data_IF_384571105775
#
_entry.id   IF_384571105775
#
_cell.length_a   1.000
_cell.length_b   1.000
_cell.length_c   1.000
_cell.angle_alpha   90.00
_cell.angle_beta   90.00
_cell.angle_gamma   90.00
#
_symmetry.space_group_name_H-M   'P 1'
#
loop_
_entity.id
_entity.type
_entity.pdbx_description
1 polymer ?
#
# COMPACT_ATOMS: atom_id res chain seq x y z
N UNK A 1 -50.03 2.89 -12.81
CA UNK A 1 -49.75 1.67 -13.67
C UNK A 1 -49.10 0.70 -13.08
N UNK A 2 -49.51 -0.62 -13.01
CA UNK A 2 -48.51 -1.61 -12.65
C UNK A 2 -47.84 -2.27 -13.00
N UNK A 3 -46.98 -2.60 -12.96
CA UNK A 3 -45.76 -3.73 -14.14
C UNK A 3 -45.44 -4.53 -13.31
N UNK A 4 -45.18 -5.87 -14.08
CA UNK A 4 -44.89 -7.08 -13.55
C UNK A 4 -43.70 -6.83 -13.10
N UNK A 5 -43.07 -7.47 -11.94
CA UNK A 5 -41.76 -7.36 -11.55
C UNK A 5 -40.62 -7.83 -12.50
N UNK A 6 -41.19 -9.27 -13.21
CA UNK A 6 -40.15 -10.21 -14.03
C UNK A 6 -40.16 -9.29 -15.60
N UNK A 7 -41.20 -8.26 -15.85
CA UNK A 7 -41.11 -7.92 -16.82
C UNK A 7 -40.07 -6.73 -17.16
N UNK A 8 -40.28 -6.37 -15.61
CA UNK A 8 -39.27 -4.87 -15.28
C UNK A 8 -38.04 -5.02 -15.37
N UNK A 9 -37.58 -6.25 -14.72
CA UNK A 9 -36.55 -7.10 -14.50
C UNK A 9 -35.90 -7.66 -15.92
N UNK A 10 -36.81 -8.05 -16.86
CA UNK A 10 -36.16 -8.45 -18.25
C UNK A 10 -36.10 -7.18 -19.36
N UNK A 11 -36.90 -6.15 -18.61
CA UNK A 11 -36.51 -4.81 -19.54
C UNK A 11 -35.50 -3.71 -19.43
N UNK A 12 -35.25 -4.45 -18.17
CA UNK A 12 -33.68 -3.61 -17.24
C UNK A 12 -33.09 -4.51 -18.07
N UNK A 13 -33.01 -5.68 -17.93
CA UNK A 13 -31.66 -6.50 -18.51
C UNK A 13 -31.02 -6.15 -19.91
N UNK A 14 -32.25 -5.92 -20.81
CA UNK A 14 -32.33 -5.80 -22.06
C UNK A 14 -31.59 -4.51 -22.20
N UNK A 15 -32.09 -3.15 -21.77
CA UNK A 15 -31.44 -1.83 -21.71
C UNK A 15 -30.14 -1.95 -21.12
N UNK A 16 -29.87 -2.39 -19.90
CA UNK A 16 -28.08 -2.77 -19.68
C UNK A 16 -27.67 -3.24 -20.72
N UNK A 17 -28.07 -4.74 -21.48
CA UNK A 17 -27.22 -5.24 -22.37
C UNK A 17 -27.09 -3.83 -24.06
N UNK A 18 -28.10 -3.18 -24.03
CA UNK A 18 -27.37 -2.47 -24.96
C UNK A 18 -26.72 -1.31 -24.96
N UNK A 19 -26.94 -0.38 -23.52
CA UNK A 19 -25.85 0.04 -22.86
C UNK A 19 -24.42 -0.22 -23.22
N UNK A 20 -24.40 -1.76 -22.88
CA UNK A 20 -22.70 -2.45 -22.92
C UNK A 20 -22.31 -2.22 -23.98
N UNK A 21 -23.08 -2.58 -25.49
CA UNK A 21 -22.59 -2.33 -26.44
C UNK A 21 -22.03 -1.07 -27.47
N UNK A 22 -22.22 0.45 -26.60
CA UNK A 22 -22.00 1.46 -27.18
C UNK A 22 -20.58 2.29 -26.28
N UNK A 23 -19.96 1.69 -26.23
CA UNK A 23 -18.86 2.27 -25.79
C UNK A 23 -17.64 1.28 -26.20
N UNK A 24 -16.38 1.96 -26.77
CA UNK A 24 -15.20 1.00 -27.16
C UNK A 24 -14.36 1.34 -25.99
N UNK A 25 -13.67 0.18 -25.36
CA UNK A 25 -12.73 -0.01 -24.27
C UNK A 25 -11.69 0.86 -24.52
N UNK A 26 -11.39 1.67 -23.34
CA UNK A 26 -9.74 2.58 -23.08
C UNK A 26 -8.97 1.75 -23.10
N UNK A 27 -7.49 2.30 -23.81
CA UNK A 27 -6.18 1.62 -23.59
C UNK A 27 -5.73 1.62 -22.12
N UNK A 28 -4.59 1.24 -22.07
CA UNK A 28 -3.90 0.74 -20.83
C UNK A 28 -3.61 1.84 -20.04
N UNK A 29 -2.91 3.06 -20.68
CA UNK A 29 -2.44 4.33 -20.36
C UNK A 29 -3.55 4.56 -19.79
N UNK A 30 -4.64 5.00 -20.32
CA UNK A 30 -6.37 5.60 -19.75
C UNK A 30 -6.07 5.13 -17.82
N UNK A 31 -6.19 4.09 -18.13
CA UNK A 31 -6.28 3.37 -16.72
C UNK A 31 -4.63 3.56 -15.80
N UNK A 32 -3.78 4.26 -16.04
CA UNK A 32 -2.36 4.17 -15.85
C UNK A 32 -2.72 5.90 -15.44
N UNK A 33 -3.44 6.63 -15.98
CA UNK A 33 -3.84 7.75 -15.50
C UNK A 33 -5.00 7.91 -14.53
N UNK A 34 -5.74 7.29 -14.62
CA UNK A 34 -7.29 6.95 -13.95
C UNK A 34 -6.89 6.72 -12.56
N UNK A 35 -6.46 5.46 -12.17
CA UNK A 35 -6.37 4.70 -11.38
C UNK A 35 -5.60 5.96 -10.02
N UNK A 36 -4.31 6.17 -10.40
CA UNK A 36 -3.92 6.92 -9.39
C UNK A 36 -4.95 8.35 -9.22
N UNK A 37 -5.41 8.69 -10.04
CA UNK A 37 -6.13 10.36 -9.84
C UNK A 37 -7.70 9.87 -8.79
N UNK A 38 -8.00 8.54 -9.30
CA UNK A 38 -9.37 7.84 -8.46
C UNK A 38 -9.29 7.79 -7.00
N UNK A 39 -7.59 7.34 -6.65
CA UNK A 39 -7.26 6.91 -5.43
C UNK A 39 -6.59 8.27 -4.83
N UNK A 40 -6.88 9.76 -5.48
CA UNK A 40 -6.42 10.93 -5.12
C UNK A 40 -5.09 10.93 -4.92
N UNK A 41 -4.08 10.29 -5.79
CA UNK A 41 -2.68 10.44 -5.72
C UNK A 41 -2.60 12.14 -6.44
N UNK A 42 -1.84 12.75 -6.24
CA UNK A 42 -1.58 13.92 -6.63
C UNK A 42 -2.72 14.88 -6.09
N UNK A 43 -3.66 14.69 -5.32
CA UNK A 43 -4.75 15.44 -5.28
C UNK A 43 -4.25 16.31 -3.88
N UNK A 44 -5.02 17.54 -3.43
CA UNK A 44 -5.52 18.42 -2.17
C UNK A 44 -5.62 17.78 -1.26
N UNK A 45 -5.82 17.02 -0.77
CA UNK A 45 -6.30 16.08 0.77
C UNK A 45 -5.14 16.33 1.54
N UNK A 46 -5.34 17.25 2.88
CA UNK A 46 -4.60 17.69 3.87
C UNK A 46 -4.90 17.32 5.39
N UNK A 47 -3.74 16.79 6.22
CA UNK A 47 -5.34 17.08 7.21
C UNK A 47 -5.06 15.40 8.06
N UNK A 48 -5.42 15.32 9.38
CA UNK A 48 -6.11 13.71 9.78
C UNK A 48 -7.32 13.76 8.72
N UNK A 49 -8.03 14.70 8.52
CA UNK A 49 -9.74 14.34 7.31
C UNK A 49 -9.10 13.72 6.40
N UNK A 50 -7.93 14.28 5.63
CA UNK A 50 -7.38 13.77 4.60
C UNK A 50 -6.60 11.98 4.86
N UNK A 51 -6.12 12.17 5.55
CA UNK A 51 -5.73 10.85 6.20
C UNK A 51 -6.73 9.67 5.92
N UNK A 52 -8.08 10.14 6.74
CA UNK A 52 -8.91 9.08 6.88
C UNK A 52 -10.01 9.11 5.77
N UNK A 53 -9.62 9.83 4.82
CA UNK A 53 -10.46 9.72 3.46
C UNK A 53 -9.38 8.43 2.63
N UNK A 54 -8.35 8.72 2.85
CA UNK A 54 -7.28 7.30 2.07
C UNK A 54 -7.49 6.13 3.07
N UNK A 55 -7.44 6.20 4.04
CA UNK A 55 -7.85 5.24 4.76
C UNK A 55 -9.24 4.28 4.32
N UNK A 56 -10.44 5.60 4.31
CA UNK A 56 -11.56 5.30 3.76
C UNK A 56 -11.50 4.64 2.37
N UNK A 57 -11.01 4.62 1.09
CA UNK A 57 -10.84 4.38 0.05
C UNK A 57 -9.92 2.66 0.30
N UNK A 58 -8.86 3.14 0.88
CA UNK A 58 -7.78 1.89 0.69
C UNK A 58 -8.28 0.82 1.77
N UNK A 59 -9.15 0.46 2.92
CA UNK A 59 -9.14 -0.03 3.57
C UNK A 59 -9.22 -1.66 3.47
N UNK A 60 -7.75 -2.52 4.23
CA UNK A 60 -7.97 -3.54 3.70
C UNK A 60 -6.88 -4.07 2.85
N UNK A 61 -6.19 -2.86 2.23
CA UNK A 61 -5.22 -3.06 0.78
C UNK A 61 -4.21 -2.94 1.86
N UNK A 62 -3.19 -4.35 1.48
CA UNK A 62 -1.80 -4.68 2.05
C UNK A 62 -0.90 -3.72 1.31
N UNK A 63 -0.50 -2.92 2.05
CA UNK A 63 1.38 -2.44 1.50
C UNK A 63 2.52 -2.94 2.42
N UNK A 64 3.48 -2.42 2.14
CA UNK A 64 4.85 -3.04 2.65
C UNK A 64 4.62 -1.79 3.75
N UNK A 65 4.80 -1.64 5.24
CA UNK A 65 4.90 -0.50 6.13
C UNK A 65 5.97 -0.14 5.95
N UNK A 66 7.30 -0.27 5.02
CA UNK A 66 7.99 0.57 4.85
C UNK A 66 7.72 1.50 4.14
N UNK A 67 6.51 1.00 3.07
CA UNK A 67 6.56 2.28 1.93
C UNK A 67 5.46 2.60 2.32
N UNK A 68 4.25 2.77 3.73
CA UNK A 68 3.26 3.13 4.11
C UNK A 68 2.95 4.52 4.33
N UNK A 69 4.62 5.21 4.80
CA UNK A 69 4.07 6.52 5.51
C UNK A 69 5.50 7.17 4.95
N UNK A 70 6.07 6.84 3.56
CA UNK A 70 7.08 7.38 2.81
C UNK A 70 6.40 7.55 1.38
N UNK A 71 5.36 6.32 1.01
CA UNK A 71 5.32 7.39 -0.46
C UNK A 71 3.82 6.92 -0.80
N UNK A 72 2.97 5.66 0.36
CA UNK A 72 1.42 5.66 0.01
C UNK A 72 0.81 6.55 0.41
N UNK A 73 0.85 7.49 1.76
CA UNK A 73 0.17 8.31 2.38
C UNK A 73 0.63 9.71 1.75
N UNK A 74 2.02 9.85 2.13
CA UNK A 74 2.41 11.22 1.08
C UNK A 74 2.02 11.81 -0.24
N UNK A 75 1.69 10.33 -1.20
CA UNK A 75 1.71 10.75 -2.31
C UNK A 75 0.09 11.05 -2.81
N UNK A 76 -1.02 11.20 -1.33
CA UNK A 76 -2.09 11.23 -1.39
C UNK A 76 -2.51 12.32 -0.42
N UNK A 77 -1.66 12.53 0.66
CA UNK A 77 -1.98 13.65 1.59
C UNK A 77 -1.07 14.89 1.65
N UNK A 78 -1.10 15.94 0.99
CA UNK A 78 -0.16 17.21 0.56
C UNK A 78 0.41 17.26 2.35
N UNK A 79 2.13 17.15 2.15
CA UNK A 79 2.76 17.52 3.69
C UNK A 79 2.00 16.64 4.59
N UNK A 80 2.02 15.07 4.24
CA UNK A 80 1.72 14.08 5.32
C UNK A 80 2.33 14.39 6.65
N UNK A 81 1.94 14.27 7.99
CA UNK A 81 2.74 14.01 9.27
C UNK A 81 2.37 13.13 9.65
N UNK A 82 3.23 12.26 10.41
CA UNK A 82 3.17 10.54 10.77
C UNK A 82 1.43 11.05 12.11
N UNK A 83 2.16 12.11 12.57
CA UNK A 83 1.25 12.38 13.73
C UNK A 83 -0.08 12.57 13.60
N UNK A 84 -1.22 12.58 12.47
CA UNK A 84 -2.56 12.63 12.03
C UNK A 84 -3.24 11.05 11.92
N UNK A 85 -2.03 10.37 11.65
CA UNK A 85 -2.38 8.98 11.64
C UNK A 85 -2.24 8.32 13.04
N UNK A 86 -1.80 8.70 13.91
CA UNK A 86 -1.52 8.85 15.41
C UNK A 86 -2.53 9.10 15.96
N UNK A 87 -3.00 10.15 16.08
CA UNK A 87 -4.20 10.95 16.18
C UNK A 87 -5.21 9.91 16.10
N UNK A 88 -5.36 9.48 14.44
CA UNK A 88 -6.54 8.85 14.60
C UNK A 88 -6.58 7.28 15.02
N UNK A 89 -5.44 6.85 15.24
CA UNK A 89 -5.32 5.42 15.74
C UNK A 89 -5.40 5.45 17.43
N UNK A 90 -4.99 6.55 17.99
CA UNK A 90 -5.24 6.79 19.60
C UNK A 90 -6.57 6.87 19.58
N UNK A 91 -7.30 7.54 18.44
CA UNK A 91 -9.06 8.14 19.00
C UNK A 91 -9.79 6.67 18.54
N UNK A 92 -9.26 5.63 17.67
CA UNK A 92 -9.75 4.65 18.15
C UNK A 92 -10.94 4.90 16.42
N UNK A 93 -10.62 5.42 15.61
CA UNK A 93 -11.24 5.88 14.35
C UNK A 93 -10.49 4.68 13.22
N UNK A 94 -9.54 4.74 13.71
CA UNK A 94 -8.50 4.09 12.64
C UNK A 94 -7.57 2.76 13.41
N UNK A 95 -7.72 1.39 13.08
CA UNK A 95 -7.15 0.17 13.38
C UNK A 95 -6.20 -0.28 12.02
N UNK A 96 -4.68 -0.77 12.41
CA UNK A 96 -4.06 -1.48 11.36
C UNK A 96 -3.92 -3.01 12.04
N UNK A 97 -3.23 -3.32 11.10
CA UNK A 97 -2.93 -4.67 11.16
C UNK A 97 -2.21 -5.52 10.33
N UNK A 98 -0.27 -6.10 10.46
CA UNK A 98 -0.13 -6.82 10.03
C UNK A 98 -0.62 -8.42 9.09
N UNK A 99 0.15 -8.86 8.05
CA UNK A 99 -0.35 -9.78 7.17
C UNK A 99 1.49 -10.16 6.75
N UNK A 100 2.03 -10.68 7.84
CA UNK A 100 3.28 -11.03 7.66
C UNK A 100 4.44 -10.15 7.26
N UNK A 101 5.60 -11.01 7.52
CA UNK A 101 7.30 -10.32 7.48
C UNK A 101 7.56 -9.97 6.29
N UNK A 102 8.26 -9.43 5.88
CA UNK A 102 9.09 -9.61 4.34
C UNK A 102 11.16 -9.28 5.13
N UNK A 103 11.66 -9.72 4.26
CA UNK A 103 13.16 -9.46 4.51
C UNK A 103 13.46 -8.65 4.99
N UNK A 104 14.16 -8.02 6.21
CA UNK A 104 14.68 -7.25 7.23
C UNK A 104 13.72 -6.64 8.19
N UNK A 105 13.63 -5.28 9.31
CA UNK A 105 12.91 -5.33 9.79
C UNK A 105 10.84 -5.09 9.38
N UNK A 106 10.97 -5.57 8.13
CA UNK A 106 9.58 -4.96 7.08
C UNK A 106 8.87 -6.27 7.58
N UNK A 107 7.56 -5.50 6.67
CA UNK A 107 5.84 -6.35 6.92
C UNK A 107 5.18 -5.97 6.05
N UNK A 108 3.82 -6.59 5.94
CA UNK A 108 2.88 -6.11 5.03
C UNK A 108 1.85 -5.29 5.90
N UNK A 109 1.33 -4.27 6.07
CA UNK A 109 0.23 -3.81 6.43
C UNK A 109 -1.13 -3.64 6.27
N UNK A 110 -1.95 -3.59 6.75
CA UNK A 110 -3.12 -2.34 6.22
C UNK A 110 -3.66 -1.64 7.22
N UNK A 111 -4.53 -0.76 6.76
CA UNK A 111 -5.37 0.59 7.65
C UNK A 111 -6.92 -0.03 7.47
N UNK A 112 -7.45 0.30 8.72
CA UNK A 112 -9.18 -0.13 8.10
C UNK A 112 -9.69 1.07 9.16
N UNK A 113 -11.13 1.50 8.77
CA UNK A 113 -11.97 1.96 9.80
C UNK A 113 -12.42 1.43 10.67
N UNK A 114 -12.51 1.77 11.90
CA UNK A 114 -12.30 0.85 13.36
C UNK A 114 -14.22 0.16 12.55
N UNK A 115 -14.76 0.90 12.31
CA UNK A 115 -16.36 0.49 12.29
C UNK A 115 -16.77 -0.69 11.34
N UNK A 116 -15.34 -0.52 9.92
CA UNK A 116 -15.58 -1.57 9.30
C UNK A 116 -14.33 -2.60 9.99
N UNK A 117 -13.45 -2.75 10.51
CA UNK A 117 -12.65 -3.54 10.51
C UNK A 117 -13.33 -5.14 10.88
N UNK A 118 -14.32 -5.33 11.33
CA UNK A 118 -14.66 -6.40 11.52
C UNK A 118 -15.01 -7.12 9.83
N UNK A 119 -15.51 -6.35 9.23
CA UNK A 119 -15.49 -6.74 7.66
C UNK A 119 -14.10 -7.27 6.55
N UNK A 120 -13.59 -6.13 6.99
CA UNK A 120 -12.30 -6.23 6.39
C UNK A 120 -10.95 -6.32 6.68
N UNK A 121 -11.08 -7.18 7.76
CA UNK A 121 -10.01 -7.88 7.93
C UNK A 121 -9.46 -8.91 7.63
N UNK A 122 -8.61 -9.39 7.14
CA UNK A 122 -8.36 -11.21 6.66
C UNK A 122 -8.56 -12.05 7.84
N UNK A 123 -8.72 -13.43 7.14
CA UNK A 123 -9.07 -14.91 7.88
C UNK A 123 -7.31 -15.17 7.81
N UNK A 124 -7.32 -15.19 9.43
CA UNK A 124 -6.25 -14.98 10.13
C UNK A 124 -5.53 -16.78 9.84
N UNK A 125 -4.31 -17.16 9.56
CA UNK A 125 -4.16 -17.97 9.64
C UNK A 125 -2.97 -18.35 11.20
N UNK A 126 -3.31 -19.63 11.79
CA UNK A 126 -3.28 -19.79 13.39
C UNK A 126 -1.89 -20.31 13.63
N UNK A 127 -1.57 -20.67 12.51
CA UNK A 127 0.01 -21.58 12.49
C UNK A 127 1.54 -20.99 12.74
N UNK A 128 1.14 -19.76 12.34
CA UNK A 128 2.49 -18.54 12.47
C UNK A 128 2.22 -18.08 13.96
N UNK A 129 1.35 -18.24 14.79
CA UNK A 129 1.33 -17.67 16.62
C UNK A 129 1.04 -18.50 16.96
N UNK A 130 2.14 -19.60 17.40
CA UNK A 130 2.01 -21.02 18.45
C UNK A 130 2.98 -20.79 19.33
N UNK A 131 2.50 -21.06 20.96
CA UNK A 131 3.75 -21.10 21.56
C UNK A 131 2.93 -21.04 23.16
N UNK A 132 3.49 -21.26 24.28
CA UNK A 132 2.83 -20.77 25.58
C UNK A 132 2.78 -19.46 25.69
N UNK A 133 3.69 -18.80 25.27
CA UNK A 133 4.05 -17.32 25.43
C UNK A 133 3.18 -15.91 24.51
N UNK A 134 3.03 -16.63 23.49
CA UNK A 134 1.93 -16.17 22.21
C UNK A 134 0.72 -16.34 23.06
N UNK A 135 0.25 -17.84 23.56
CA UNK A 135 -1.33 -18.30 24.25
C UNK A 135 -1.35 -17.10 25.32
N UNK A 136 -0.22 -17.21 25.92
CA UNK A 136 -0.46 -16.23 27.76
C UNK A 136 -0.89 -14.54 27.34
N UNK A 137 0.37 -14.14 26.46
CA UNK A 137 -0.67 -12.73 25.61
C UNK A 137 -1.51 -12.89 24.95
N UNK A 138 -2.19 -13.81 24.30
CA UNK A 138 -3.61 -14.02 23.72
C UNK A 138 -4.74 -13.71 24.75
N UNK A 139 -4.47 -14.88 25.77
CA UNK A 139 -5.56 -14.70 26.93
C UNK A 139 -5.42 -13.72 28.04
N UNK A 140 -4.64 -12.86 27.89
CA UNK A 140 -3.83 -11.76 29.32
C UNK A 140 -4.98 -10.65 27.90
N UNK A 141 -4.72 -10.47 27.07
CA UNK A 141 -5.79 -9.44 26.17
C UNK A 141 -7.24 -9.59 25.80
N UNK A 142 -7.39 -10.59 25.96
CA UNK A 142 -8.75 -11.33 25.56
C UNK A 142 -9.84 -10.76 26.46
N UNK A 143 -9.66 -10.08 27.54
CA UNK A 143 -10.25 -9.68 28.88
C UNK A 143 -10.92 -8.18 27.98
N UNK A 144 -10.54 -7.69 26.61
CA UNK A 144 -11.04 -6.72 25.97
C UNK A 144 -10.76 -5.22 26.32
N UNK A 145 -9.31 -5.35 26.95
CA UNK A 145 -8.62 -4.61 27.64
C UNK A 145 -7.15 -3.92 26.37
N UNK A 146 -6.59 -2.92 26.44
CA UNK A 146 -5.41 -2.23 25.87
C UNK A 146 -4.17 -1.94 26.89
N UNK A 147 -2.99 -2.42 26.69
CA UNK A 147 -2.25 -2.15 28.16
C UNK A 147 -1.12 -1.98 27.55
N UNK A 148 -0.29 -1.05 28.32
CA UNK A 148 1.12 -0.84 28.02
C UNK A 148 1.97 -2.08 27.95
N UNK A 149 3.18 -1.90 27.80
CA UNK A 149 3.98 -3.36 27.39
C UNK A 149 4.34 -3.59 29.06
N UNK A 150 4.76 -2.81 29.81
CA UNK A 150 4.93 -3.34 31.54
C UNK A 150 3.88 -3.49 32.41
N UNK A 151 2.63 -3.38 32.00
CA UNK A 151 1.22 -4.05 32.44
C UNK A 151 0.79 -5.16 31.83
N UNK A 152 1.25 -5.47 30.49
CA UNK A 152 1.03 -6.49 30.14
C UNK A 152 2.44 -7.91 30.20
N UNK A 153 3.69 -7.58 30.55
CA UNK A 153 4.33 -8.35 30.73
C UNK A 153 4.75 -8.99 32.29
N UNK A 154 4.07 -7.71 33.42
CA UNK A 154 3.44 -8.17 34.66
C UNK A 154 2.25 -9.44 34.71
N UNK A 155 1.45 -9.13 33.72
CA UNK A 155 0.21 -9.86 33.43
C UNK A 155 0.40 -11.30 32.85
N UNK A 156 0.86 -11.32 31.84
CA UNK A 156 1.49 -12.33 31.12
C UNK A 156 2.55 -13.22 31.88
N UNK A 157 3.77 -12.74 33.07
CA UNK A 157 4.28 -13.73 33.73
C UNK A 157 4.02 -14.44 35.18
N UNK A 158 2.57 -13.75 35.35
CA UNK A 158 1.85 -15.33 36.07
C UNK A 158 1.34 -16.10 35.30
N UNK A 159 1.17 -16.29 34.15
CA UNK A 159 0.62 -17.37 33.34
C UNK A 159 1.61 -18.04 32.70
N UNK A 160 3.05 -17.80 32.76
CA UNK A 160 4.19 -18.57 32.40
C UNK A 160 5.11 -19.15 33.18
N UNK A 161 5.29 -19.75 33.83
CA UNK A 161 6.19 -20.63 33.95
C UNK A 161 7.39 -19.86 34.83
N UNK A 162 8.05 -18.99 33.44
CA UNK A 162 9.36 -18.32 33.76
C UNK A 162 9.18 -16.79 32.91
N UNK A 163 9.45 -15.53 34.22
CA UNK A 163 8.96 -13.97 33.25
C UNK A 163 9.82 -13.93 32.32
N UNK A 164 8.83 -13.63 30.97
CA UNK A 164 9.59 -13.35 29.75
C UNK A 164 11.00 -12.08 29.79
N UNK A 165 11.61 -12.11 29.19
CA UNK A 165 12.83 -11.02 28.98
C UNK A 165 11.63 -10.18 27.90
N UNK A 166 12.39 -8.62 28.35
CA UNK A 166 11.72 -7.41 27.49
C UNK A 166 11.56 -8.06 26.12
N UNK A 167 13.35 -8.51 25.65
CA UNK A 167 13.25 -8.60 24.31
C UNK A 167 12.30 -9.77 23.74
N UNK A 168 12.60 -10.50 24.19
CA UNK A 168 11.37 -11.69 24.18
C UNK A 168 9.94 -11.67 24.31
N UNK A 169 9.69 -10.73 24.92
CA UNK A 169 7.86 -10.58 24.75
C UNK A 169 8.07 -9.70 23.65
N UNK A 170 8.85 -8.61 23.13
CA UNK A 170 8.67 -7.79 22.44
C UNK A 170 8.69 -8.62 20.63
N UNK A 171 9.81 -9.31 21.02
CA UNK A 171 9.23 -10.89 19.37
C UNK A 171 7.89 -11.29 19.99
N UNK A 172 7.24 -11.78 20.56
CA UNK A 172 6.06 -12.53 20.55
C UNK A 172 5.14 -11.43 20.40
N UNK A 173 5.00 -10.23 20.79
CA UNK A 173 3.65 -9.56 20.44
C UNK A 173 4.22 -9.08 18.70
N UNK A 174 5.21 -9.43 18.34
CA UNK A 174 5.65 -8.71 16.82
C UNK A 174 5.21 -9.76 15.89
N UNK A 175 5.51 -11.28 16.52
CA UNK A 175 4.78 -12.46 15.73
C UNK A 175 3.20 -12.28 15.54
N UNK A 176 2.86 -12.14 16.33
CA UNK A 176 1.21 -11.95 16.90
C UNK A 176 0.42 -10.59 15.75
N UNK A 177 1.31 -9.80 15.57
CA UNK A 177 1.19 -8.51 15.07
C UNK A 177 1.12 -8.87 13.52
N UNK A 178 2.27 -9.98 13.42
CA UNK A 178 2.21 -10.23 11.77
C UNK A 178 1.49 -11.40 11.71
N UNK A 179 1.07 -12.08 12.43
CA UNK A 179 -0.01 -13.15 12.71
C UNK A 179 -1.85 -12.18 12.22
N UNK A 180 -1.47 -11.02 12.49
CA UNK A 180 -2.74 -10.92 12.48
C UNK A 180 -4.04 -10.38 13.68
N UNK A 181 -3.28 -11.14 14.52
CA UNK A 181 -3.99 -11.16 16.10
C UNK A 181 -4.16 -10.06 17.18
N UNK A 182 -2.57 -9.27 17.02
CA UNK A 182 -2.67 -7.73 17.79
C UNK A 182 -2.62 -6.93 16.95
N UNK A 183 -2.99 -5.39 17.72
CA UNK A 183 -2.69 -4.25 17.16
C UNK A 183 -2.04 -3.35 18.20
N UNK A 184 -1.72 -2.02 17.89
CA UNK A 184 -1.44 -0.93 18.66
C UNK A 184 -2.18 0.06 18.53
N UNK A 185 -2.72 1.37 19.42
CA UNK A 185 -2.73 2.18 19.77
C UNK A 185 -2.19 3.78 19.01
N UNK A 186 -1.00 3.57 18.13
CA UNK A 186 -0.23 4.04 17.31
C UNK A 186 0.43 3.19 16.36
N UNK A 187 1.36 4.05 15.57
CA UNK A 187 2.38 3.52 14.80
C UNK A 187 3.65 3.59 15.15
N UNK A 188 3.62 4.10 16.33
CA UNK A 188 5.57 4.54 16.29
C UNK A 188 5.99 3.35 17.16
N UNK A 189 5.73 2.08 17.66
CA UNK A 189 6.51 0.83 17.67
C UNK A 189 6.70 0.34 16.30
N UNK A 190 5.98 0.69 15.45
CA UNK A 190 6.25 0.00 13.63
C UNK A 190 6.94 0.78 13.55
N UNK A 191 7.47 1.90 13.34
CA UNK A 191 8.37 3.08 12.92
C UNK A 191 9.72 2.92 13.74
N UNK A 192 9.61 2.58 15.17
CA UNK A 192 10.96 2.13 15.88
C UNK A 192 11.07 0.66 14.87
N UNK A 193 10.49 -0.23 14.79
CA UNK A 193 11.09 -1.52 14.24
C UNK A 193 11.81 -1.63 12.94
N UNK A 194 11.39 -0.75 12.18
CA UNK A 194 11.13 -0.38 10.79
C UNK A 194 13.16 0.58 10.75
N UNK A 195 12.67 1.26 11.71
CA UNK A 195 14.48 2.02 11.91
C UNK A 195 15.27 1.11 12.27
N UNK A 196 14.95 -0.36 12.84
CA UNK A 196 16.14 -1.43 13.32
C UNK A 196 16.47 -0.45 14.88
N UNK A 197 17.09 -1.62 15.51
CA UNK A 197 17.73 -1.27 16.04
C UNK A 197 19.37 -0.44 16.48
N UNK A 198 19.48 0.56 17.41
CA UNK A 198 20.35 1.75 16.51
C UNK A 198 21.58 1.05 16.68
N UNK A 199 22.34 0.13 15.81
CA UNK A 199 23.67 -0.20 15.69
C UNK A 199 24.63 0.95 15.50
N UNK A 200 24.64 2.25 15.77
CA UNK A 200 24.89 3.88 16.06
C UNK A 200 23.86 4.78 16.96
N UNK A 201 24.38 5.06 17.97
CA UNK A 201 24.13 5.89 19.12
C UNK A 201 24.69 7.54 18.39
N UNK A 202 23.46 8.18 17.33
CA UNK A 202 23.66 9.54 16.92
C UNK A 202 23.07 9.96 17.59
N UNK A 203 24.29 10.92 18.43
CA UNK A 203 23.95 11.62 19.93
C UNK A 203 22.93 12.87 19.17
N UNK A 204 21.77 12.36 19.06
CA UNK A 204 21.21 13.78 18.63
C UNK A 204 21.18 14.30 20.19
N UNK A 205 21.70 15.50 19.96
CA UNK A 205 21.79 16.20 20.65
C UNK A 205 20.73 16.98 21.32
N UNK A 206 20.31 16.27 22.46
CA UNK A 206 19.30 16.45 23.39
C UNK A 206 19.55 18.12 23.84
N UNK A 207 18.78 18.91 24.15
CA UNK A 207 19.03 20.31 24.38
C UNK A 207 19.18 19.70 25.16
N UNK A 208 20.03 20.11 26.37
CA UNK A 208 20.29 19.86 27.79
C UNK A 208 19.14 20.61 28.74
N UNK A 209 18.32 20.12 29.36
CA UNK A 209 17.60 20.11 30.04
C UNK A 209 17.81 20.06 31.69
N UNK A 210 18.03 21.20 31.83
CA UNK A 210 19.11 21.28 33.67
C UNK A 210 20.08 21.17 33.62
N UNK A 211 21.37 22.17 34.30
CA UNK A 211 22.40 22.02 35.18
C UNK A 211 22.98 21.54 36.02
N UNK A 212 21.75 20.55 36.86
CA UNK A 212 21.52 20.09 37.75
C UNK A 212 21.95 17.95 37.95
N UNK A 213 22.10 17.53 36.39
CA UNK A 213 22.00 16.07 36.54
C UNK A 213 23.50 15.67 36.05
N UNK A 214 24.16 15.84 37.14
CA UNK A 214 25.05 14.57 36.99
C UNK A 214 25.27 13.24 37.71
N UNK A 215 25.04 12.21 36.96
CA UNK A 215 25.22 11.07 37.15
C UNK A 215 24.49 10.26 38.02
N UNK A 216 23.51 9.56 36.89
CA UNK A 216 22.21 8.88 37.25
C UNK A 216 22.60 7.50 36.43
N UNK A 217 22.97 6.06 37.26
CA UNK A 217 23.02 5.45 36.34
C UNK A 217 21.75 4.95 35.28
N UNK A 218 21.84 4.13 34.47
CA UNK A 218 21.04 3.83 34.02
C UNK A 218 19.71 2.88 34.06
N UNK A 219 18.97 3.48 34.65
CA UNK A 219 17.62 2.65 35.43
C UNK A 219 16.80 2.44 33.92
N UNK A 220 16.29 1.12 34.11
CA UNK A 220 14.73 0.53 33.09
C UNK A 220 14.07 1.45 32.90
N UNK A 221 13.61 1.95 31.89
CA UNK A 221 13.06 2.45 31.07
C UNK A 221 11.63 2.57 31.56
N UNK A 222 10.65 3.39 32.52
CA UNK A 222 9.43 2.76 32.98
C UNK A 222 9.00 2.70 31.65
N UNK A 223 9.22 3.14 30.34
CA UNK A 223 8.15 2.74 29.46
C UNK A 223 8.54 1.63 28.61
N UNK A 224 8.96 0.84 28.82
CA UNK A 224 9.47 -0.69 27.89
C UNK A 224 10.27 -0.15 26.67
N UNK A 225 10.40 -1.36 25.80
CA UNK A 225 11.57 -0.69 24.54
C UNK A 225 10.35 -0.57 24.13
N UNK A 226 11.29 0.73 23.06
CA UNK A 226 10.71 1.60 21.87
C UNK A 226 9.85 1.11 20.71
N UNK A 227 10.31 -0.04 20.60
CA UNK A 227 9.25 -0.90 19.51
C UNK A 227 8.51 -1.73 20.13
N UNK A 228 8.06 -1.61 21.60
CA UNK A 228 6.88 -2.16 22.38
C UNK A 228 6.42 -0.57 22.49
N UNK A 229 6.39 0.39 22.29
CA UNK A 229 5.23 1.75 23.56
C UNK A 229 4.02 1.52 22.72
N UNK A 230 3.44 2.51 23.01
CA UNK A 230 2.26 2.14 22.86
C UNK A 230 1.19 1.20 23.83
N UNK A 231 0.13 1.19 23.84
CA UNK A 231 -1.38 0.12 24.03
C UNK A 231 -1.05 -1.03 22.80
N UNK A 232 -1.12 -2.33 23.73
CA UNK A 232 -1.59 -3.16 22.57
C UNK A 232 -2.76 -4.43 23.06
N UNK A 233 -3.60 -4.29 22.22
CA UNK A 233 -4.59 -4.96 22.40
C UNK A 233 -4.92 -6.14 21.00
N UNK A 234 -6.19 -6.88 21.14
CA UNK A 234 -6.37 -7.49 20.48
C UNK A 234 -7.13 -6.79 19.13
N UNK A 235 -6.79 -7.13 17.92
CA UNK A 235 -7.40 -6.96 16.63
C UNK A 235 -9.06 -7.13 16.90
N UNK A 236 -10.00 -6.25 16.52
CA UNK A 236 -11.19 -6.50 16.07
C UNK A 236 -12.05 -8.38 15.95
N UNK A 237 -12.71 -8.73 16.69
CA UNK A 237 -13.60 -10.33 15.49
C UNK A 237 -14.22 -10.15 14.50
N UNK A 238 -13.49 -10.60 13.56
CA UNK A 238 -14.26 -10.93 12.36
C UNK A 238 -15.24 -11.22 12.13
N UNK A 239 -16.02 -10.81 11.01
CA UNK A 239 -17.62 -11.54 10.58
C UNK A 239 -17.60 -12.57 10.37
N UNK A 240 -18.39 -13.31 11.54
CA UNK A 240 -18.66 -14.98 10.83
C UNK A 240 -19.10 -15.33 9.17
N UNK A 241 -20.06 -13.90 9.10
CA UNK A 241 -20.97 -14.40 7.86
C UNK A 241 -20.16 -13.39 7.05
N UNK A 242 -19.75 -15.22 5.97
CA UNK A 242 -19.23 -14.78 4.82
C UNK A 242 -20.29 -14.03 3.59
N UNK A 243 -21.09 -13.89 3.75
CA UNK A 243 -22.11 -13.16 2.30
C UNK A 243 -21.64 -11.51 2.76
N UNK A 244 -21.96 -11.03 4.30
CA UNK A 244 -21.91 -9.96 4.85
C UNK A 244 -19.66 -9.42 4.13
N UNK A 245 -19.42 -10.35 3.99
CA UNK A 245 -17.62 -9.92 4.45
C UNK A 245 -17.27 -9.76 2.68
N UNK A 246 -17.92 -11.00 1.70
CA UNK A 246 -17.96 -11.25 0.38
C UNK A 246 -18.46 -10.00 -0.46
N UNK A 247 -19.74 -9.19 0.18
CA UNK A 247 -20.44 -8.04 -0.26
C UNK A 247 -19.61 -6.83 0.14
N UNK A 248 -19.41 -6.61 1.43
CA UNK A 248 -18.20 -5.42 1.49
C UNK A 248 -16.64 -5.41 1.06
N UNK A 249 -16.27 -6.75 0.45
CA UNK A 249 -14.93 -7.21 -0.15
C UNK A 249 -14.99 -6.41 -1.27
N UNK A 250 -16.67 -6.85 -1.93
CA UNK A 250 -16.78 -6.46 -3.42
C UNK A 250 -17.24 -5.02 -3.31
N UNK A 251 -17.26 -4.22 -2.40
CA UNK A 251 -18.09 -2.59 -2.25
C UNK A 251 -16.37 -2.05 -2.57
N UNK A 252 -15.95 -2.64 -1.30
CA UNK A 252 -14.18 -1.77 -1.06
C UNK A 252 -13.39 -2.13 -2.64
N UNK A 253 -13.63 -3.20 -3.68
CA UNK A 253 -12.86 -3.34 -4.62
C UNK A 253 -13.57 -2.12 -5.74
N UNK A 254 -14.72 -1.85 -5.80
CA UNK A 254 -15.69 -0.58 -6.35
C UNK A 254 -14.73 0.49 -5.96
N UNK A 255 -14.82 0.87 -4.75
CA UNK A 255 -14.09 2.22 -4.33
C UNK A 255 -12.92 2.13 -4.16
N UNK A 256 -11.55 1.34 -4.39
CA UNK A 256 -10.51 1.22 -4.44
C UNK A 256 -9.70 1.43 -5.71
N UNK A 257 -10.59 0.83 -6.52
CA UNK A 257 -10.44 0.58 -8.05
C UNK A 257 -11.00 1.58 -9.05
N UNK A 258 -12.13 1.83 -9.21
CA UNK A 258 -13.28 2.32 -9.84
C UNK A 258 -13.87 1.09 -10.75
N UNK A 259 -12.56 0.55 -11.39
CA UNK A 259 -12.57 -0.86 -12.52
C UNK A 259 -12.09 -1.94 -11.83
N UNK A 260 -13.34 -2.75 -11.24
CA UNK A 260 -12.53 -4.09 -10.79
C UNK A 260 -12.30 -5.14 -11.88
N UNK A 261 -11.06 -5.68 -12.44
CA UNK A 261 -10.69 -6.49 -13.20
C UNK A 261 -9.93 -7.77 -12.65
N UNK A 262 -10.41 -8.81 -13.37
CA UNK A 262 -9.66 -9.78 -12.45
C UNK A 262 -8.07 -10.16 -11.94
N UNK A 263 -6.84 -8.88 -12.82
CA UNK A 263 -5.74 -8.73 -12.09
C UNK A 263 -6.04 -8.31 -10.84
N UNK A 264 -7.02 -7.11 -10.81
CA UNK A 264 -7.11 -6.35 -9.48
C UNK A 264 -7.27 -7.66 -8.15
N UNK A 265 -8.40 -8.24 -8.61
CA UNK A 265 -8.88 -9.11 -7.75
C UNK A 265 -7.60 -9.86 -7.21
N UNK A 266 -6.94 -10.76 -7.99
CA UNK A 266 -5.49 -11.29 -7.74
C UNK A 266 -4.44 -10.77 -6.77
N UNK A 267 -4.66 -9.94 -7.51
CA UNK A 267 -2.92 -8.79 -6.66
C UNK A 267 -3.67 -8.57 -4.93
N UNK A 268 -4.96 -8.03 -4.57
CA UNK A 268 -5.59 -8.02 -3.50
C UNK A 268 -5.71 -9.48 -2.73
N UNK A 269 -5.44 -10.56 -3.58
CA UNK A 269 -5.57 -11.83 -2.63
C UNK A 269 -6.68 -12.19 -2.17
N UNK A 270 -7.98 -11.86 -3.03
CA UNK A 270 -9.70 -12.02 -2.29
C UNK A 270 -9.39 -13.31 -1.80
N UNK A 271 -10.38 -14.03 -0.90
CA UNK A 271 -11.27 -14.52 -0.37
C UNK A 271 -11.72 -15.71 -1.48
N UNK A 272 -11.54 -16.60 -2.42
CA UNK A 272 -12.14 -17.31 -3.70
C UNK A 272 -12.12 -16.71 -5.13
N UNK A 273 -11.08 -15.57 -5.00
CA UNK A 273 -10.63 -15.16 -5.99
C UNK A 273 -11.68 -14.25 -6.72
N UNK A 274 -11.54 -14.39 -8.17
CA UNK A 274 -12.45 -13.33 -9.10
C UNK A 274 -13.61 -14.48 -9.13
N UNK A 275 -13.77 -15.44 -9.13
CA UNK A 275 -15.13 -15.88 -9.11
C UNK A 275 -15.96 -15.93 -8.11
N UNK A 276 -15.66 -15.64 -6.97
CA UNK A 276 -16.18 -15.00 -5.52
C UNK A 276 -16.81 -13.58 -5.92
N UNK A 277 -15.87 -12.87 -6.38
CA UNK A 277 -16.00 -11.66 -6.44
C UNK A 277 -17.06 -11.17 -7.68
N UNK A 278 -16.92 -12.02 -8.79
CA UNK A 278 -17.74 -12.57 -10.11
C UNK A 278 -19.53 -12.38 -9.58
N UNK A 279 -19.59 -13.11 -8.74
CA UNK A 279 -21.22 -13.57 -7.82
C UNK A 279 -21.43 -12.07 -7.28
N UNK A 280 -20.78 -11.64 -6.96
CA UNK A 280 -21.51 -10.47 -5.87
C UNK A 280 -21.47 -9.26 -6.97
N UNK A 281 -20.73 -9.45 -7.65
CA UNK A 281 -20.95 -8.07 -8.57
C UNK A 281 -21.26 -7.91 -9.40
N UNK A 282 -22.32 -9.13 -9.92
CA UNK A 282 -23.24 -9.90 -10.92
C UNK A 282 -24.63 -9.42 -10.19
N UNK A 283 -24.56 -9.07 -8.76
CA UNK A 283 -25.48 -9.39 -8.31
C UNK A 283 -25.95 -7.65 -8.09
N UNK A 284 -24.69 -7.17 -7.60
CA UNK A 284 -24.64 -5.47 -7.74
C UNK A 284 -25.06 -4.88 -9.16
N UNK A 285 -24.50 -5.49 -10.09
CA UNK A 285 -25.65 -5.19 -11.51
C UNK A 285 -26.62 -5.37 -11.53
N UNK A 286 -27.80 -6.70 -11.33
CA UNK A 286 -29.00 -6.54 -11.37
C UNK A 286 -29.78 -5.36 -10.56
N UNK A 287 -29.16 -5.10 -9.49
CA UNK A 287 -29.70 -3.85 -9.13
C UNK A 287 -29.33 -2.47 -9.29
N UNK A 288 -28.47 -2.53 -10.26
CA UNK A 288 -27.98 -0.89 -10.67
C UNK A 288 -26.46 -0.37 -10.39
N UNK A 289 -25.99 -1.45 -9.40
CA UNK A 289 -24.83 -0.29 -8.29
C UNK A 289 -23.58 -0.20 -8.73
N UNK A 290 -23.47 -1.64 -10.14
CA UNK A 290 -21.85 -1.96 -11.28
C UNK A 290 -23.09 -1.89 -12.59
N UNK A 291 -21.74 -1.56 -13.19
CA UNK A 291 -22.04 -2.38 -14.36
C UNK A 291 -21.02 -3.23 -15.23
N UNK A 292 -21.49 -4.17 -15.36
CA UNK A 292 -20.47 -5.34 -16.39
C UNK A 292 -20.57 -4.97 -17.69
N UNK A 293 -19.14 -4.77 -18.16
CA UNK A 293 -18.85 -4.33 -19.47
C UNK A 293 -17.11 -5.10 -19.73
N UNK A 294 -16.91 -4.20 -20.56
CA UNK A 294 -15.51 -4.78 -21.44
C UNK A 294 -15.00 -2.84 -21.34
N UNK A 295 -14.30 -2.61 -19.99
CA UNK A 295 -13.97 -1.00 -20.40
C UNK A 295 -12.66 -0.88 -20.35
N UNK A 296 -12.14 -1.44 -20.46
CA UNK A 296 -10.15 -1.57 -20.45
C UNK A 296 -10.23 -2.83 -21.66
N UNK A 297 -9.30 -2.29 -22.26
CA UNK A 297 -8.92 -2.86 -23.87
C UNK A 297 -8.02 -4.17 -23.48
N UNK A 298 -7.56 -5.34 -23.91
CA UNK A 298 -6.54 -6.11 -23.84
C UNK A 298 -6.97 -7.33 -22.61
N UNK A 299 -7.58 -6.84 -21.58
CA UNK A 299 -7.73 -7.89 -20.64
C UNK A 299 -8.65 -9.40 -20.85
N UNK A 300 -9.56 -8.75 -21.46
CA UNK A 300 -9.98 -10.50 -22.07
C UNK A 300 -11.65 -10.87 -21.03
N UNK A 301 -11.22 -10.41 -19.95
CA UNK A 301 -12.42 -11.12 -19.16
C UNK A 301 -13.36 -9.55 -18.71
N UNK A 302 -14.59 -10.43 -17.99
CA UNK A 302 -15.50 -9.06 -17.76
C UNK A 302 -14.96 -8.05 -16.67
N UNK A 303 -15.27 -7.21 -16.49
CA UNK A 303 -14.83 -6.06 -15.40
C UNK A 303 -16.06 -5.31 -15.60
N UNK A 304 -16.15 -4.74 -14.15
CA UNK A 304 -17.00 -4.59 -13.28
C UNK A 304 -16.51 -2.82 -12.82
N UNK A 305 -17.97 -1.63 -12.89
CA UNK A 305 -17.51 -0.49 -12.24
C UNK A 305 -18.67 0.17 -11.83
N UNK A 306 -18.46 1.00 -10.61
CA UNK A 306 -19.99 1.55 -10.46
C UNK A 306 -19.86 2.75 -11.86
N UNK A 307 -21.16 2.96 -12.15
CA UNK A 307 -21.67 4.24 -13.69
C UNK A 307 -20.43 5.22 -13.38
N UNK A 308 -20.69 6.03 -11.81
CA UNK A 308 -19.91 6.98 -12.49
C UNK A 308 -18.26 6.76 -12.74
N UNK A 309 -17.25 6.06 -11.96
CA UNK A 309 -16.22 5.26 -12.07
C UNK A 309 -16.03 5.03 -13.77
N UNK A 310 -17.10 4.87 -14.34
CA UNK A 310 -16.83 3.67 -15.70
C UNK A 310 -16.99 5.33 -16.72
N UNK A 311 -17.52 6.47 -16.64
CA UNK A 311 -18.00 7.43 -16.68
C UNK A 311 -16.83 8.75 -16.63
N UNK A 312 -16.49 8.74 -15.37
CA UNK A 312 -14.88 9.03 -15.06
C UNK A 312 -13.56 8.61 -15.62
N UNK A 313 -14.22 7.33 -16.20
CA UNK A 313 -12.84 6.29 -16.74
C UNK A 313 -12.11 7.48 -18.03
N UNK A 314 -13.52 7.23 -19.06
CA UNK A 314 -13.67 7.50 -20.56
C UNK A 314 -13.45 9.38 -20.49
N UNK A 315 -13.18 10.09 -19.32
CA UNK A 315 -12.55 11.61 -19.57
C UNK A 315 -10.77 11.69 -19.54
N UNK A 316 -10.21 10.76 -18.96
CA UNK A 316 -9.17 9.95 -19.04
C UNK A 316 -8.20 9.80 -20.41
N UNK A 317 -9.30 9.17 -21.66
CA UNK A 317 -9.12 8.90 -22.60
C UNK A 317 -8.69 9.95 -23.47
N UNK A 318 -8.73 11.41 -23.35
CA UNK A 318 -8.67 12.38 -24.00
C UNK A 318 -7.13 12.59 -23.32
N UNK A 319 -5.99 13.21 -24.08
CA UNK A 319 -5.02 13.58 -23.39
C UNK A 319 -4.76 14.65 -24.17
N UNK A 320 -4.44 15.74 -23.52
CA UNK A 320 -3.94 17.31 -24.14
C UNK A 320 -2.93 17.35 -24.31
N UNK A 321 -2.44 17.14 -25.78
CA UNK A 321 -0.76 17.46 -25.94
C UNK A 321 -0.17 18.50 -25.84
N UNK A 322 -0.89 19.38 -25.41
CA UNK A 322 -0.01 20.84 -25.71
C UNK A 322 0.56 20.84 -23.38
N UNK A 323 -0.32 19.88 -23.34
CA UNK A 323 -0.07 20.15 -21.57
C UNK A 323 1.22 19.49 -21.80
N UNK A 324 2.54 19.66 -21.10
CA UNK A 324 3.53 19.12 -20.57
C UNK A 324 3.57 17.13 -19.86
N UNK A 325 4.07 16.28 -19.92
CA UNK A 325 3.97 15.32 -19.97
C UNK A 325 4.23 14.83 -18.26
N UNK A 326 3.51 14.21 -17.77
CA UNK A 326 2.75 14.33 -16.12
C UNK A 326 3.38 12.62 -15.73
N UNK A 327 4.50 13.38 -15.34
CA UNK A 327 5.39 12.05 -14.55
C UNK A 327 5.18 12.05 -13.15
N UNK A 328 5.12 10.28 -12.82
CA UNK A 328 4.42 10.07 -11.91
C UNK A 328 5.27 9.17 -10.83
N UNK A 329 5.56 9.07 -9.83
CA UNK A 329 6.49 7.75 -8.85
C UNK A 329 5.44 7.11 -7.99
N UNK A 330 5.86 5.78 -7.92
CA UNK A 330 4.99 4.99 -7.18
C UNK A 330 5.57 4.36 -6.53
N UNK A 331 5.40 3.12 -5.32
CA UNK A 331 5.63 2.18 -5.20
C UNK A 331 5.43 1.23 -6.23
N UNK A 332 6.08 0.43 -6.33
CA UNK A 332 5.41 -0.89 -7.83
C UNK A 332 4.43 -1.88 -6.90
N UNK A 333 4.26 -1.56 -5.37
CA UNK A 333 3.40 -2.31 -4.29
C UNK A 333 2.13 -1.56 -4.37
N UNK A 334 2.32 -0.16 -4.63
CA UNK A 334 0.85 1.23 -4.28
C UNK A 334 -0.40 0.66 -5.00
N UNK A 335 -1.45 0.33 -4.17
CA UNK A 335 -2.97 0.41 -5.32
C UNK A 335 -3.20 0.90 -6.03
N UNK A 336 -2.44 1.88 -6.01
CA UNK A 336 -2.96 3.29 -7.53
C UNK A 336 -1.89 2.75 -8.97
N UNK A 337 -0.60 2.01 -8.68
CA UNK A 337 -0.33 1.51 -9.90
C UNK A 337 -1.07 0.08 -10.30
N UNK A 338 -1.22 0.67 -11.66
CA UNK A 338 -2.22 -0.73 -12.34
C UNK A 338 -1.46 -1.76 -12.48
N UNK A 339 -0.26 -1.11 -12.98
CA UNK A 339 1.08 -2.44 -13.68
C UNK A 339 1.53 -3.65 -12.74
N UNK A 340 1.50 -4.93 -13.26
CA UNK A 340 1.71 -6.23 -12.54
C UNK A 340 0.51 -6.31 -11.69
N UNK A 341 -0.79 -5.43 -11.45
CA UNK A 341 -1.88 -6.10 -10.99
C UNK A 341 -3.19 -5.84 -11.77
N UNK A 342 -3.82 -4.82 -12.19
CA UNK A 342 -5.16 -4.85 -12.90
C UNK A 342 -4.35 -4.99 -14.78
N UNK A 343 -3.11 -4.09 -14.89
CA UNK A 343 -2.64 -4.07 -15.84
C UNK A 343 -1.19 -5.36 -16.31
N UNK A 344 -1.14 -6.54 -17.36
CA UNK A 344 -0.21 -7.17 -16.93
C UNK A 344 1.13 -5.99 -17.03
N UNK A 345 2.59 -6.60 -16.91
CA UNK A 345 3.37 -5.78 -16.99
C UNK A 345 3.77 -5.73 -19.00
N UNK A 346 3.76 -4.09 -19.28
CA UNK A 346 4.01 -4.00 -21.13
C UNK A 346 6.09 -4.77 -21.31
N UNK A 347 5.39 -5.48 -22.47
CA UNK A 347 6.74 -6.50 -23.28
C UNK A 347 7.68 -5.46 -23.49
N UNK A 348 9.00 -5.75 -23.05
CA UNK A 348 10.19 -5.25 -23.58
C UNK A 348 10.74 -5.83 -25.09
N UNK A 349 10.29 -4.79 -25.75
CA UNK A 349 11.11 -4.83 -27.18
C UNK A 349 12.84 -4.79 -26.80
N UNK A 350 13.63 -5.46 -27.65
CA UNK A 350 14.82 -5.89 -27.69
C UNK A 350 15.64 -7.05 -27.27
N UNK A 351 17.10 -7.10 -27.24
CA UNK A 351 17.69 -8.13 -27.05
C UNK A 351 18.27 -8.07 -25.91
N UNK A 352 17.86 -7.51 -24.87
CA UNK A 352 18.19 -7.51 -23.20
C UNK A 352 16.83 -8.60 -22.74
N UNK A 353 15.95 -8.62 -23.29
CA UNK A 353 14.61 -8.77 -22.73
C UNK A 353 14.79 -10.89 -21.82
N UNK A 354 15.56 -10.99 -22.70
CA UNK A 354 15.54 -12.69 -22.19
C UNK A 354 16.57 -13.15 -20.88
N UNK A 355 17.39 -12.01 -20.69
CA UNK A 355 18.39 -12.20 -19.36
C UNK A 355 18.69 -11.31 -18.55
N UNK A 356 17.75 -10.52 -18.10
CA UNK A 356 17.58 -9.39 -17.17
C UNK A 356 16.65 -9.56 -16.21
N UNK A 357 16.73 -8.51 -15.25
CA UNK A 357 15.54 -8.61 -13.91
C UNK A 357 14.07 -8.29 -14.90
N UNK A 358 12.84 -8.63 -14.35
CA UNK A 358 11.73 -8.78 -14.48
C UNK A 358 11.24 -7.91 -13.27
N UNK A 359 10.08 -7.04 -14.14
CA UNK A 359 9.48 -5.96 -13.01
C UNK A 359 8.56 -7.26 -12.12
N UNK A 360 8.38 -6.74 -10.85
CA UNK A 360 7.49 -7.27 -9.95
C UNK A 360 6.84 -6.31 -8.51
N UNK A 361 5.73 -6.36 -8.48
CA UNK A 361 5.16 -5.56 -6.92
C UNK A 361 6.12 -6.37 -5.72
N UNK A 362 7.11 -5.66 -5.60
CA UNK A 362 8.03 -6.21 -4.64
C UNK A 362 8.29 -4.80 -3.63
N UNK A 363 8.42 -5.00 -2.06
CA UNK A 363 8.62 -3.88 -1.33
C UNK A 363 9.67 -3.59 -1.58
N UNK A 364 10.25 -2.18 -1.67
CA UNK A 364 11.50 -1.04 -1.87
C UNK A 364 11.56 -1.21 -3.56
N UNK A 365 10.64 -1.47 -4.05
CA UNK A 365 10.71 -1.53 -5.65
C UNK A 365 9.48 -0.01 -6.33
N UNK A 366 9.92 0.53 -7.21
CA UNK A 366 9.36 2.06 -8.06
C UNK A 366 9.03 1.58 -9.15
N UNK A 367 7.98 2.30 -9.69
CA UNK A 367 7.58 2.23 -10.99
C UNK A 367 7.50 4.07 -11.13
N UNK A 368 7.58 4.39 -12.49
CA UNK A 368 7.68 6.38 -13.04
C UNK A 368 6.52 5.69 -14.07
N UNK A 369 5.68 6.48 -13.63
CA UNK A 369 4.86 6.62 -15.04
C UNK A 369 4.77 7.86 -15.83
N UNK A 370 4.75 7.84 -17.31
CA UNK A 370 4.53 9.19 -17.82
C UNK A 370 3.32 8.80 -19.03
N UNK A 371 2.03 10.22 -18.24
CA UNK A 371 0.95 10.06 -18.81
C UNK A 371 -0.21 8.91 -18.71
N UNK A 372 0.42 8.19 -18.12
CA UNK A 372 0.14 6.51 -17.29
C UNK A 372 0.61 5.72 -18.35
N UNK A 373 1.54 5.57 -19.16
CA UNK A 373 2.17 5.00 -19.34
C UNK A 373 3.67 4.22 -18.64
N UNK A 374 3.86 3.03 -18.33
CA UNK A 374 5.13 2.55 -17.52
C UNK A 374 6.46 3.42 -18.59
N UNK A 375 6.78 3.87 -18.01
CA UNK A 375 8.10 4.49 -18.14
C UNK A 375 9.51 3.98 -17.63
N UNK A 376 9.44 3.74 -16.24
CA UNK A 376 10.94 3.21 -16.03
C UNK A 376 10.14 1.95 -14.64
N UNK A 377 11.09 1.01 -14.57
CA UNK A 377 10.78 -0.03 -13.06
C UNK A 377 12.21 0.24 -12.51
N UNK A 378 12.69 0.65 -11.00
CA UNK A 378 13.18 1.02 -10.31
C UNK A 378 13.37 -0.21 -9.57
N UNK A 379 14.42 -0.99 -9.51
CA UNK A 379 14.16 -2.31 -8.36
C UNK A 379 14.94 -2.31 -6.89
N UNK A 380 14.36 -2.96 -5.92
CA UNK A 380 14.28 -2.77 -4.85
C UNK A 380 16.02 -1.97 -4.36
N UNK A 381 15.88 -1.24 -3.38
CA UNK A 381 17.38 -0.72 -3.64
C UNK A 381 17.89 0.12 -4.47
N UNK A 382 17.36 0.29 -5.76
CA UNK A 382 17.30 1.70 -6.77
C UNK A 382 18.84 1.11 -7.26
N UNK A 383 19.40 0.09 -7.05
CA UNK A 383 20.86 -0.59 -8.22
C UNK A 383 20.77 -0.57 -9.23
N UNK A 384 19.34 -1.18 -9.74
CA UNK A 384 18.76 -1.24 -11.61
C UNK A 384 18.01 -0.83 -11.88
N UNK A 385 17.76 -0.38 -12.99
CA UNK A 385 16.40 -0.14 -13.81
C UNK A 385 15.94 -0.49 -14.70
N UNK A 386 15.11 -0.73 -15.01
CA UNK A 386 14.18 -1.00 -16.38
C UNK A 386 13.66 -0.11 -16.99
N UNK A 387 13.85 -0.09 -18.07
CA UNK A 387 13.00 1.27 -19.07
C UNK A 387 12.08 1.12 -20.48
N UNK A 388 11.06 1.48 -20.32
CA UNK A 388 10.11 1.20 -21.36
C UNK A 388 10.09 1.92 -22.55
N UNK A 389 11.15 2.95 -22.71
CA UNK A 389 11.09 4.02 -23.84
C UNK A 389 12.43 4.35 -24.16
N UNK A 390 12.83 4.78 -25.49
CA UNK A 390 13.73 5.32 -25.86
C UNK A 390 13.69 6.78 -25.75
N UNK A 391 12.30 7.21 -25.54
CA UNK A 391 12.28 8.98 -26.27
C UNK A 391 13.13 9.57 -24.68
N UNK A 392 13.56 10.80 -25.60
CA UNK A 392 14.70 11.46 -24.43
C UNK A 392 14.01 12.44 -23.01
N UNK A 393 12.57 12.83 -24.16
CA UNK A 393 12.12 13.81 -23.41
C UNK A 393 11.39 12.91 -22.18
N UNK A 394 10.90 11.92 -22.69
CA UNK A 394 10.08 10.34 -21.85
C UNK A 394 11.20 10.52 -20.40
N UNK A 395 12.32 10.20 -20.92
CA UNK A 395 13.95 9.65 -19.76
C UNK A 395 14.09 10.82 -19.19
N UNK A 396 13.85 11.90 -19.83
CA UNK A 396 14.06 13.36 -18.57
C UNK A 396 12.93 13.36 -17.86
N UNK A 397 11.91 13.24 -18.36
CA UNK A 397 10.75 13.53 -17.18
C UNK A 397 10.87 12.40 -16.09
N UNK A 398 11.09 11.45 -16.66
CA UNK A 398 10.81 10.17 -15.56
C UNK A 398 11.93 10.17 -14.58
N UNK A 399 13.66 11.01 -14.91
CA UNK A 399 14.86 11.26 -14.45
C UNK A 399 14.67 12.05 -13.47
N UNK A 400 14.02 13.28 -13.87
CA UNK A 400 13.39 14.27 -12.98
C UNK A 400 12.33 14.48 -11.90
N UNK A 401 11.44 13.10 -12.03
CA UNK A 401 10.19 12.63 -11.01
C UNK A 401 11.03 12.45 -9.99
N UNK A 402 12.04 11.15 -10.30
CA UNK A 402 12.95 10.19 -9.26
C UNK A 402 14.01 11.35 -8.27
N UNK A 403 14.24 12.40 -9.31
CA UNK A 403 14.88 13.24 -8.58
C UNK A 403 14.39 14.01 -7.46
N UNK A 404 13.23 14.37 -8.05
CA UNK A 404 12.41 15.31 -7.49
C UNK A 404 11.99 14.60 -5.89
N UNK A 405 11.17 13.23 -6.07
CA UNK A 405 11.15 12.00 -4.95
C UNK A 405 12.29 11.76 -3.72
N UNK A 406 13.56 12.03 -4.28
CA UNK A 406 14.75 11.59 -3.60
C UNK A 406 14.75 13.26 -2.81
N UNK A 407 15.02 14.23 -3.36
CA UNK A 407 15.05 15.97 -2.51
C UNK A 407 13.75 16.22 -1.54
N UNK A 408 12.58 15.70 -1.78
CA UNK A 408 11.62 15.70 -0.93
C UNK A 408 11.47 14.86 0.28
N UNK A 409 12.55 13.83 0.00
CA UNK A 409 12.96 13.08 1.18
C UNK A 409 12.36 11.58 1.24
N UNK A 410 10.92 11.54 0.34
CA UNK A 410 10.34 10.38 0.09
C UNK A 410 10.88 8.84 -0.22
N UNK A 411 11.91 9.29 -1.32
CA UNK A 411 13.13 7.76 -1.48
C UNK A 411 14.20 8.49 -1.00
N UNK A 412 15.06 7.97 0.18
CA UNK A 412 16.30 7.72 0.76
C UNK A 412 17.34 8.35 -0.27
N UNK A 413 18.29 8.12 0.08
CA UNK A 413 19.84 8.02 -1.56
C UNK A 413 19.34 6.80 -1.96
N UNK A 414 19.55 7.27 -3.31
CA UNK A 414 19.33 6.24 -5.02
C UNK A 414 20.47 6.16 -4.89
N UNK A 415 21.09 5.22 -5.32
CA UNK A 415 22.30 4.33 -6.26
C UNK A 415 21.59 3.49 -7.54
N UNK A 416 22.31 4.08 -8.56
CA UNK A 416 21.88 3.43 -10.00
C UNK A 416 23.26 2.93 -10.64
N UNK A 417 22.90 1.51 -10.39
CA UNK A 417 24.49 1.08 -11.17
C UNK A 417 24.32 0.77 -12.84
N UNK A 418 23.45 0.03 -12.92
CA UNK A 418 22.77 -0.81 -14.09
C UNK A 418 21.74 0.18 -14.96
N UNK A 419 21.38 -0.10 -15.95
CA UNK A 419 19.87 0.04 -16.65
C UNK A 419 19.97 -0.79 -18.09
N UNK A 420 18.93 -1.81 -17.84
CA UNK A 420 18.49 -2.53 -18.91
C UNK A 420 19.58 -3.01 -19.18
N UNK A 421 20.12 -4.05 -18.25
CA UNK A 421 21.59 -4.77 -18.60
C UNK A 421 22.56 -4.24 -18.85
N UNK A 422 22.98 -2.80 -18.98
CA UNK A 422 24.23 -2.35 -19.41
C UNK A 422 24.42 -1.31 -17.97
N UNK A 423 25.78 -1.10 -18.24
CA UNK A 423 25.89 -0.19 -17.28
C UNK A 423 25.32 1.58 -17.42
N UNK A 424 24.77 2.16 -16.42
CA UNK A 424 24.29 3.19 -16.38
C UNK A 424 24.74 4.01 -16.97
N UNK A 425 25.88 4.31 -17.00
CA UNK A 425 26.69 5.67 -17.36
C UNK A 425 26.68 5.72 -18.77
N UNK A 426 26.67 4.66 -19.81
CA UNK A 426 26.90 4.83 -20.64
C UNK A 426 25.37 4.46 -21.73
N UNK A 427 24.70 4.70 -21.10
CA UNK A 427 22.76 4.52 -21.01
C UNK A 427 22.36 6.10 -21.92
N UNK A 428 20.97 6.15 -22.83
CA UNK A 428 20.71 7.31 -22.60
C UNK A 428 19.93 7.88 -21.31
N UNK A 429 19.28 6.22 -20.21
CA UNK A 429 18.52 6.90 -19.52
C UNK A 429 20.22 7.17 -18.38
N UNK A 430 21.16 7.08 -18.18
CA UNK A 430 22.18 7.60 -17.75
C UNK A 430 22.10 9.14 -17.59
N UNK A 431 22.33 9.76 -19.24
CA UNK A 431 22.55 11.32 -19.66
C UNK A 431 21.22 11.78 -18.81
N UNK A 432 19.88 11.22 -18.64
CA UNK A 432 18.94 11.39 -17.76
C UNK A 432 19.18 11.93 -16.57
N UNK A 433 19.39 11.17 -16.05
CA UNK A 433 19.88 11.02 -14.25
C UNK A 433 20.85 11.96 -14.02
N UNK A 434 21.80 11.76 -15.06
CA UNK A 434 22.33 13.20 -14.53
C UNK A 434 22.62 14.24 -14.77
N UNK A 435 21.83 14.67 -15.77
CA UNK A 435 21.32 15.92 -16.03
C UNK A 435 20.12 16.15 -14.93
N UNK A 436 19.39 14.79 -14.39
CA UNK A 436 18.69 15.29 -13.37
C UNK A 436 19.19 15.83 -11.71
N UNK A 437 20.77 15.62 -11.71
CA UNK A 437 21.41 15.76 -10.87
C UNK A 437 22.22 14.33 -9.96
N UNK A 438 22.08 13.63 -10.51
CA UNK A 438 22.68 12.19 -10.30
C UNK A 438 24.03 12.25 -10.50
N UNK A 439 24.94 12.52 -9.85
CA UNK A 439 26.66 12.56 -9.51
C UNK A 439 27.13 11.17 -9.83
N UNK A 440 28.02 11.12 -10.98
CA UNK A 440 29.17 9.73 -11.06
C UNK A 440 30.21 9.34 -9.94
N UNK A 441 29.98 8.43 -9.64
CA UNK A 441 31.02 7.55 -9.07
C UNK A 441 31.11 6.62 -9.93
N UNK A 442 32.05 5.77 -8.95
CA UNK A 442 32.92 4.60 -9.68
C UNK A 442 31.53 3.71 -10.34
N UNK A 443 31.32 3.32 -9.05
CA UNK A 443 29.92 2.04 -9.04
C UNK A 443 28.77 2.56 -9.94
N UNK A 444 28.62 3.92 -10.63
CA UNK A 444 27.37 4.48 -10.99
C UNK A 444 27.09 5.75 -10.77
N UNK A 445 25.80 6.09 -10.92
CA UNK A 445 25.13 6.91 -10.68
C UNK A 445 24.46 7.35 -9.12
N UNK A 446 24.82 8.16 -8.48
CA UNK A 446 23.88 8.31 -6.92
C UNK A 446 22.97 9.86 -6.72
N UNK A 447 22.05 10.04 -6.07
CA UNK A 447 21.29 11.16 -5.81
C UNK A 447 21.25 10.52 -3.82
N UNK A 448 21.29 12.15 -3.04
CA UNK A 448 21.27 11.98 -1.97
C UNK A 448 20.01 13.49 -1.78
N UNK A 449 19.11 13.40 -1.06
CA UNK A 449 18.39 14.05 0.07
C UNK A 449 19.55 15.05 0.56
#
# INVERSE_FOLDING_TARGET
EWCDAEVLRLLRRRSLAALRKEAEPVDAATLGRFLPAWQSVGSALRGADGVLRVVEQLGGAAVPASALESLVLPARVAAYSPAWLDELTAAGEVVWSGHGTLPGSDGWVSLHLADAAHLTLPDVDLADAEGPLHAAVLSTLDGGGAYFFRQLSDAVSVLVETPPEDATLTAALWDLVWAGLVTNDTLAPLRSLLTGRPTHRSRQSARPRSRYARGRPAMPSRTGPPAAAGRWSLLPDRDTDTTRRAHAAAEGLLDRHGIVTRGAVQAERLPGGFAAAYRVLSAFEDTGRARRGYFIAGLGAAQFGTPGAVDRLRTFAQVDEARPASALVLAATDPANPYGAALPWPERGGAGAAAGHRPGRKAGALVVLIDGDLALYVERGGRTLLSWTDDADRLRAAADALALSVREGALGALRVERADGEQVTTTPLGEALTAAGFHVTPRGLRLRS
#
